data_IF_653028640999
#
_entry.id   IF_653028640999
#
_cell.length_a   1.000
_cell.length_b   1.000
_cell.length_c   1.000
_cell.angle_alpha   90.00
_cell.angle_beta   90.00
_cell.angle_gamma   90.00
#
_symmetry.space_group_name_H-M   'P 1'
#
loop_
_entity.id
_entity.type
_entity.pdbx_description
1 polymer ?
#
# COMPACT_ATOMS: atom_id res chain seq x y z
N UNK A 1 -0.33 -9.09 -8.97
CA UNK A 1 -2.14 -8.56 -8.77
C UNK A 1 -2.62 -8.06 -8.04
N UNK A 2 -3.82 -6.96 -8.47
CA UNK A 2 -4.15 -5.86 -7.99
C UNK A 2 -4.03 -5.90 -6.49
N UNK A 3 -4.58 -7.34 -5.69
CA UNK A 3 -4.77 -6.96 -4.73
C UNK A 3 -3.77 -8.16 -3.99
N UNK A 4 -2.64 -8.46 -4.50
CA UNK A 4 -1.55 -9.80 -4.14
C UNK A 4 -0.11 -9.41 -4.69
N UNK A 5 0.60 -9.01 -3.71
CA UNK A 5 2.11 -9.07 -4.07
C UNK A 5 3.18 -9.65 -3.32
N UNK A 6 4.04 -10.45 -3.48
CA UNK A 6 4.83 -11.52 -3.59
C UNK A 6 5.96 -10.67 -3.06
N UNK A 7 6.49 -10.90 -1.59
CA UNK A 7 8.01 -10.88 -1.52
C UNK A 7 8.82 -11.91 -2.58
N UNK A 8 9.71 -11.16 -3.02
CA UNK A 8 11.18 -12.69 -4.07
C UNK A 8 12.27 -12.27 -3.92
N UNK A 9 12.83 -13.10 -3.47
CA UNK A 9 14.02 -13.00 -3.42
C UNK A 9 14.95 -12.59 -4.82
N UNK A 10 15.69 -12.13 -5.46
CA UNK A 10 16.37 -11.91 -6.48
C UNK A 10 18.00 -12.21 -5.96
N UNK A 11 18.85 -13.44 -6.55
CA UNK A 11 20.13 -13.29 -7.00
C UNK A 11 20.72 -12.77 -6.63
N UNK A 12 21.87 -11.97 -6.59
CA UNK A 12 23.20 -11.40 -7.40
C UNK A 12 24.60 -12.08 -7.28
N UNK A 13 24.72 -12.23 -8.42
CA UNK A 13 26.14 -13.41 -8.61
C UNK A 13 27.65 -12.67 -8.28
N UNK A 14 28.63 -13.08 -7.75
CA UNK A 14 29.85 -12.36 -7.55
C UNK A 14 30.29 -12.67 -8.85
N UNK A 15 31.13 -11.53 -9.43
CA UNK A 15 32.82 -11.82 -10.54
C UNK A 15 33.17 -13.40 -10.56
N UNK A 16 33.69 -13.70 -9.09
CA UNK A 16 34.26 -15.64 -9.13
C UNK A 16 33.29 -16.19 -9.34
N UNK A 17 31.92 -16.22 -8.96
CA UNK A 17 30.90 -16.89 -8.81
C UNK A 17 30.26 -17.41 -10.35
N UNK A 18 30.67 -16.34 -11.23
CA UNK A 18 30.40 -16.35 -12.95
C UNK A 18 31.34 -16.76 -13.79
N UNK A 19 32.35 -16.42 -13.21
CA UNK A 19 34.16 -16.88 -14.00
C UNK A 19 34.22 -18.97 -13.39
N UNK A 20 33.44 -19.34 -12.55
CA UNK A 20 33.49 -20.66 -12.27
C UNK A 20 32.31 -21.89 -12.70
N UNK A 21 31.72 -20.77 -13.21
CA UNK A 21 30.42 -21.64 -13.92
C UNK A 21 30.65 -22.32 -14.89
N UNK A 22 29.90 -23.51 -14.84
CA UNK A 22 30.58 -24.74 -15.67
C UNK A 22 29.91 -24.67 -17.38
N UNK A 23 29.12 -23.64 -17.36
CA UNK A 23 28.83 -23.15 -18.85
C UNK A 23 29.20 -22.39 -19.18
N UNK A 24 30.26 -21.97 -18.96
CA UNK A 24 30.74 -20.15 -19.02
C UNK A 24 31.39 -20.30 -20.77
N UNK A 25 32.06 -21.70 -20.49
CA UNK A 25 32.94 -22.01 -21.63
C UNK A 25 32.53 -22.27 -22.99
N UNK A 26 30.68 -22.80 -23.04
CA UNK A 26 29.83 -22.87 -24.33
C UNK A 26 30.11 -21.00 -24.83
N UNK A 27 30.55 -19.93 -24.59
CA UNK A 27 30.85 -18.42 -24.72
C UNK A 27 31.94 -18.70 -25.07
N UNK A 28 31.95 -18.46 -26.74
CA UNK A 28 32.86 -18.19 -27.45
C UNK A 28 34.33 -16.85 -27.25
N UNK A 29 33.32 -15.66 -26.90
CA UNK A 29 34.29 -14.16 -26.62
C UNK A 29 33.83 -13.81 -25.30
N UNK A 30 34.21 -14.07 -24.20
CA UNK A 30 33.72 -13.82 -23.27
C UNK A 30 35.54 -13.25 -22.29
N UNK A 31 35.94 -12.38 -22.38
CA UNK A 31 37.13 -11.16 -21.91
C UNK A 31 36.57 -10.84 -20.18
N UNK A 32 37.79 -11.38 -19.57
CA UNK A 32 37.96 -10.32 -18.07
C UNK A 32 37.12 -9.03 -18.32
N UNK A 33 37.56 -8.33 -19.41
CA UNK A 33 36.64 -6.93 -19.17
C UNK A 33 35.28 -6.65 -19.97
N UNK A 34 34.67 -7.93 -20.71
CA UNK A 34 33.42 -8.10 -21.07
C UNK A 34 32.21 -8.48 -19.99
N UNK A 35 33.39 -9.54 -18.96
CA UNK A 35 32.08 -9.95 -17.93
C UNK A 35 32.10 -9.33 -16.83
N UNK A 36 33.07 -8.36 -16.61
CA UNK A 36 32.71 -7.22 -15.51
C UNK A 36 31.74 -5.89 -16.00
N UNK A 37 31.99 -6.14 -17.47
CA UNK A 37 30.96 -4.94 -17.84
C UNK A 37 29.25 -5.14 -18.26
N UNK A 38 29.55 -6.99 -18.18
CA UNK A 38 27.71 -7.35 -18.17
C UNK A 38 27.56 -7.48 -16.72
N UNK A 39 28.16 -7.82 -16.12
CA UNK A 39 28.16 -7.51 -14.32
C UNK A 39 27.60 -6.39 -13.62
N UNK A 40 28.41 -5.42 -14.01
CA UNK A 40 27.19 -3.91 -13.62
C UNK A 40 26.26 -3.57 -14.32
N UNK A 41 26.75 -4.11 -15.76
CA UNK A 41 24.80 -3.83 -16.43
C UNK A 41 23.84 -4.50 -15.84
N UNK A 42 24.16 -6.12 -15.40
CA UNK A 42 23.10 -6.60 -14.91
C UNK A 42 22.60 -6.48 -13.52
N UNK A 43 23.43 -5.56 -13.09
CA UNK A 43 23.32 -5.30 -11.41
C UNK A 43 22.58 -3.97 -11.49
N UNK A 44 22.84 -3.29 -12.17
CA UNK A 44 22.08 -2.10 -12.87
C UNK A 44 20.33 -2.36 -13.03
N UNK A 45 20.35 -3.23 -14.09
CA UNK A 45 18.70 -4.24 -14.75
C UNK A 45 18.37 -4.73 -13.38
N UNK A 46 18.90 -5.18 -12.55
CA UNK A 46 18.03 -5.83 -11.69
C UNK A 46 17.54 -5.14 -10.48
N UNK A 47 18.44 -3.75 -9.81
CA UNK A 47 18.22 -2.91 -9.26
C UNK A 47 16.99 -2.45 -9.83
N UNK A 48 17.22 -1.87 -10.70
CA UNK A 48 15.90 -1.19 -11.63
C UNK A 48 14.55 -1.98 -11.54
N UNK A 49 14.86 -3.36 -12.32
CA UNK A 49 13.61 -3.88 -12.31
C UNK A 49 12.83 -4.19 -10.63
N UNK A 50 13.57 -4.25 -9.43
CA UNK A 50 13.10 -4.35 -8.34
C UNK A 50 13.00 -2.97 -7.79
N UNK A 51 13.33 -1.93 -8.17
CA UNK A 51 12.95 -0.44 -7.82
C UNK A 51 11.36 -0.42 -8.30
N UNK A 52 11.09 -0.89 -9.79
CA UNK A 52 9.59 -0.26 -10.84
C UNK A 52 8.75 -1.50 -9.99
N UNK A 53 9.15 -2.78 -10.08
CA UNK A 53 8.24 -3.86 -8.92
C UNK A 53 7.58 -3.46 -8.02
N UNK A 54 8.94 -2.94 -6.56
CA UNK A 54 8.24 -2.57 -5.65
C UNK A 54 7.45 -1.53 -5.62
N UNK A 55 7.48 -0.06 -7.01
CA UNK A 55 6.94 1.05 -6.86
C UNK A 55 5.29 0.95 -7.34
N UNK A 56 5.38 -0.20 -8.24
CA UNK A 56 3.63 -1.11 -8.97
C UNK A 56 2.80 -1.38 -7.65
N UNK A 57 4.19 -2.30 -6.40
CA UNK A 57 2.91 -2.90 -5.54
C UNK A 57 2.87 -2.25 -4.61
N UNK A 58 3.44 -1.13 -4.02
CA UNK A 58 3.16 0.35 -3.35
C UNK A 58 1.54 0.52 -3.41
N UNK A 59 2.13 1.05 -4.60
CA UNK A 59 0.38 2.00 -5.42
C UNK A 59 -0.79 1.17 -5.15
N UNK A 60 -0.49 -0.11 -5.37
CA UNK A 60 -1.56 -1.07 -5.57
C UNK A 60 -1.97 -1.09 -3.77
N UNK A 61 -1.06 -1.77 -2.92
CA UNK A 61 -1.58 -1.74 -1.58
C UNK A 61 -1.96 -0.43 -1.01
N UNK A 62 -0.93 0.85 -1.17
CA UNK A 62 -1.94 1.85 -1.14
C UNK A 62 -3.11 2.19 -1.46
N UNK A 63 -3.36 1.99 -2.75
CA UNK A 63 -4.92 1.85 -3.10
C UNK A 63 -6.17 1.20 -2.60
N UNK A 64 -5.57 -0.12 -2.02
CA UNK A 64 -6.41 -0.61 -1.08
C UNK A 64 -6.12 -0.48 0.25
N UNK A 65 -5.80 0.04 0.70
CA UNK A 65 -5.60 0.34 2.44
C UNK A 65 -6.17 1.73 2.16
N UNK A 66 -6.32 2.47 1.18
CA UNK A 66 -7.17 3.89 1.65
C UNK A 66 -8.52 3.33 0.92
N UNK A 67 -8.91 3.25 0.03
CA UNK A 67 -10.33 2.20 -0.02
C UNK A 67 -11.14 1.81 1.30
N UNK A 68 -9.90 0.79 1.93
CA UNK A 68 -10.81 0.16 2.69
C UNK A 68 -10.59 1.40 4.15
N UNK A 69 -9.85 2.33 4.35
CA UNK A 69 -10.12 4.02 5.19
C UNK A 69 -11.25 4.32 4.94
N UNK A 70 -11.81 4.50 3.83
CA UNK A 70 -13.04 5.15 2.68
C UNK A 70 -13.88 4.89 3.56
N UNK A 71 -14.07 3.23 3.51
CA UNK A 71 -15.36 2.27 3.57
C UNK A 71 -15.72 2.53 5.34
N UNK A 72 -14.48 2.83 6.12
CA UNK A 72 -14.50 2.41 7.56
C UNK A 72 -14.87 3.91 7.83
N UNK A 73 -14.63 4.84 7.09
CA UNK A 73 -14.72 6.06 7.37
C UNK A 73 -16.82 7.03 7.22
N UNK A 74 -17.02 6.04 6.52
CA UNK A 74 -18.48 6.11 6.12
C UNK A 74 -19.60 5.37 7.23
N UNK A 75 -19.18 4.37 7.49
CA UNK A 75 -19.38 3.59 8.59
C UNK A 75 -19.59 3.90 9.65
N UNK A 76 -18.41 5.03 10.36
CA UNK A 76 -18.64 5.67 11.23
C UNK A 76 -19.39 7.07 11.24
N UNK A 77 -19.26 7.52 10.11
CA UNK A 77 -20.27 9.27 9.74
C UNK A 77 -21.86 8.65 10.17
N UNK A 78 -22.25 7.51 9.36
CA UNK A 78 -23.42 6.90 9.16
C UNK A 78 -23.41 6.41 11.16
N UNK A 79 -23.48 6.05 11.84
CA UNK A 79 -23.41 5.66 12.99
C UNK A 79 -23.57 6.99 13.32
N UNK A 80 -22.62 7.92 13.71
CA UNK A 80 -22.64 9.30 14.41
C UNK A 80 -23.66 10.01 13.33
N UNK A 81 -23.87 10.10 13.11
CA UNK A 81 -25.47 10.82 11.87
C UNK A 81 -26.51 10.18 12.41
N UNK A 82 -26.49 8.99 12.88
CA UNK A 82 -27.75 8.95 13.98
C UNK A 82 -27.83 8.95 15.31
N UNK A 83 -26.61 9.27 15.85
CA UNK A 83 -26.85 9.51 17.31
C UNK A 83 -27.04 11.01 17.44
N UNK A 84 -26.58 11.97 16.30
CA UNK A 84 -26.77 13.35 16.04
C UNK A 84 -28.02 13.58 15.94
N UNK A 85 -28.92 12.82 14.99
CA UNK A 85 -30.46 12.68 14.91
C UNK A 85 -31.48 12.92 16.15
N UNK A 86 -30.92 11.53 16.70
CA UNK A 86 -31.05 11.07 18.05
C UNK A 86 -30.76 12.33 19.40
N UNK A 87 -29.68 12.99 19.20
CA UNK A 87 -29.75 13.91 20.18
C UNK A 87 -30.29 15.07 19.92
N UNK A 88 -30.29 15.50 18.38
CA UNK A 88 -31.16 16.68 18.37
C UNK A 88 -32.35 16.90 18.91
N UNK A 89 -33.30 15.23 18.53
CA UNK A 89 -34.81 15.42 18.97
C UNK A 89 -35.06 15.13 20.24
N UNK A 90 -34.09 14.96 21.32
CA UNK A 90 -34.57 14.75 22.36
C UNK A 90 -34.09 16.14 23.10
N UNK A 91 -33.28 17.26 22.69
CA UNK A 91 -32.53 18.90 22.89
C UNK A 91 -34.21 19.53 22.51
N UNK A 92 -34.41 18.76 21.30
CA UNK A 92 -36.38 19.87 21.03
C UNK A 92 -37.56 19.63 21.81
N UNK A 93 -37.46 18.07 22.16
CA UNK A 93 -38.21 17.79 23.39
C UNK A 93 -38.13 18.28 24.89
N UNK A 94 -36.84 17.94 25.21
CA UNK A 94 -36.72 18.97 26.44
C UNK A 94 -36.47 19.99 26.45
N UNK A 95 -36.43 21.40 25.48
CA UNK A 95 -36.59 23.07 25.22
C UNK A 95 -38.61 23.14 25.01
N UNK A 96 -38.96 22.03 24.67
CA UNK A 96 -40.83 22.08 24.38
C UNK A 96 -41.06 21.64 25.66
N UNK A 97 -40.94 20.99 26.42
CA UNK A 97 -41.22 20.90 27.55
C UNK A 97 -40.91 21.76 28.98
N UNK A 98 -39.86 22.22 28.77
CA UNK A 98 -39.35 23.45 29.63
C UNK A 98 -39.96 24.33 29.48
N UNK A 99 -40.68 24.57 28.08
CA UNK A 99 -41.83 25.75 27.28
C UNK A 99 -43.07 25.14 28.29
N UNK A 100 -43.40 24.29 28.01
CA UNK A 100 -44.78 24.08 28.65
C UNK A 100 -44.69 24.00 29.82
N UNK A 101 -43.61 23.54 30.73
CA UNK A 101 -43.57 23.21 32.43
C UNK A 101 -43.45 24.80 32.65
N UNK A 102 -43.09 26.16 32.17
CA UNK A 102 -42.85 27.42 32.55
C UNK A 102 -44.30 28.01 32.24
N UNK A 103 -45.01 27.47 31.23
CA UNK A 103 -46.62 27.98 31.01
C UNK A 103 -47.30 27.62 31.96
N UNK A 104 -47.48 26.54 32.27
CA UNK A 104 -48.58 25.54 33.45
C UNK A 104 -48.03 26.11 34.68
N UNK A 105 -47.23 26.53 35.05
CA UNK A 105 -46.58 27.39 36.37
C UNK A 105 -47.06 28.69 36.85
N UNK A 106 -47.48 29.74 35.51
CA UNK A 106 -47.93 30.76 35.92
C UNK A 106 -49.72 30.71 36.12
#
# INVERSE_FOLDING_TARGET
SVVSYNTTELPVFSAEAITNAEKISIYDSLDAEVIKSYQEYSLASLIFYAMKENACSEQSSRMTAMDGASKNAGEMIDKLTMTFNRTRQAVITKELIEIISGAAAL
#
